data_IF_465306600757
#
_entry.id   IF_465306600757
#
_cell.length_a   1.000
_cell.length_b   1.000
_cell.length_c   1.000
_cell.angle_alpha   90.00
_cell.angle_beta   90.00
_cell.angle_gamma   90.00
#
_symmetry.space_group_name_H-M   'P 1'
#
loop_
_entity.id
_entity.type
_entity.pdbx_description
1 polymer ?
#
# COMPACT_ATOMS: atom_id res chain seq x y z
N UNK A 1 67.59 4.88 8.67
CA UNK A 1 67.67 2.92 8.46
C UNK A 1 66.66 2.40 9.21
N UNK A 2 66.47 1.34 8.28
CA UNK A 2 65.57 1.61 7.65
C UNK A 2 64.14 0.49 7.44
N UNK A 3 63.29 0.49 7.25
CA UNK A 3 62.36 -0.25 6.20
C UNK A 3 61.95 0.34 4.88
N UNK A 4 62.06 -0.34 3.80
CA UNK A 4 61.45 -0.03 2.56
C UNK A 4 60.51 -1.29 2.42
N UNK A 5 59.68 -1.49 1.37
CA UNK A 5 59.33 -0.69 0.30
C UNK A 5 58.11 -1.43 -0.59
N UNK A 6 58.09 -0.87 -1.82
CA UNK A 6 56.80 -0.88 -3.06
C UNK A 6 55.66 -2.13 -2.39
N UNK A 7 54.51 -1.60 -3.56
CA UNK A 7 53.12 -2.36 -3.58
C UNK A 7 52.71 -2.11 -4.37
N UNK A 8 52.50 -1.70 -5.64
CA UNK A 8 51.56 -0.76 -7.03
C UNK A 8 50.71 -2.29 -7.41
N UNK A 9 49.97 -2.67 -7.69
CA UNK A 9 49.54 -3.50 -8.72
C UNK A 9 48.29 -2.88 -9.52
N UNK A 10 48.70 -2.44 -10.60
CA UNK A 10 47.66 -2.26 -12.05
C UNK A 10 48.35 -3.51 -12.78
N UNK A 11 47.11 -3.28 -14.04
CA UNK A 11 47.28 -4.25 -15.08
C UNK A 11 46.27 -5.41 -15.06
N UNK A 12 45.33 -5.84 -15.84
CA UNK A 12 45.34 -5.50 -17.08
C UNK A 12 43.98 -5.84 -17.61
N UNK A 13 43.37 -4.76 -18.17
CA UNK A 13 42.32 -5.45 -19.50
C UNK A 13 42.76 -5.77 -20.79
N UNK A 14 42.44 -6.80 -21.18
CA UNK A 14 42.37 -7.50 -22.63
C UNK A 14 40.95 -7.37 -23.28
N UNK A 15 41.17 -7.21 -24.40
CA UNK A 15 40.50 -6.74 -25.92
C UNK A 15 40.81 -7.19 -27.22
N UNK A 16 40.10 -7.67 -27.75
CA UNK A 16 40.34 -7.80 -29.41
C UNK A 16 41.13 -9.52 -28.91
N UNK A 17 40.79 -10.76 -30.12
CA UNK A 17 40.30 -10.35 -31.86
C UNK A 17 39.09 -11.13 -32.06
N UNK A 18 37.68 -11.23 -32.74
CA UNK A 18 37.49 -11.20 -34.29
C UNK A 18 37.82 -12.39 -34.94
N UNK A 19 37.49 -13.02 -35.66
CA UNK A 19 36.14 -13.25 -36.03
C UNK A 19 36.48 -14.54 -37.35
N UNK A 20 35.47 -15.13 -38.11
CA UNK A 20 34.07 -14.09 -38.76
C UNK A 20 32.94 -15.65 -39.16
N UNK A 21 31.82 -15.15 -39.44
CA UNK A 21 31.68 -15.37 -40.83
C UNK A 21 29.70 -15.87 -40.68
N UNK A 22 29.22 -15.45 -42.11
CA UNK A 22 28.21 -15.00 -42.83
C UNK A 22 27.06 -15.93 -43.03
N UNK A 23 25.92 -15.62 -43.23
CA UNK A 23 24.84 -15.83 -44.28
C UNK A 23 23.99 -17.43 -43.70
N UNK A 24 22.54 -17.09 -43.18
CA UNK A 24 21.45 -17.76 -44.02
C UNK A 24 21.63 -19.10 -44.58
N UNK A 25 21.14 -19.56 -43.53
CA UNK A 25 19.58 -20.51 -44.35
C UNK A 25 18.69 -21.19 -43.08
N UNK A 26 17.17 -20.95 -43.40
CA UNK A 26 16.16 -21.30 -42.94
C UNK A 26 15.60 -22.54 -43.43
N UNK A 27 15.57 -23.62 -43.21
CA UNK A 27 14.30 -24.60 -43.59
C UNK A 27 13.55 -25.24 -41.93
N UNK A 28 12.18 -24.68 -42.05
CA UNK A 28 11.20 -25.44 -41.82
C UNK A 28 11.31 -26.99 -42.01
N UNK A 29 11.43 -27.62 -41.12
CA UNK A 29 11.12 -28.81 -41.39
C UNK A 29 10.40 -29.39 -39.80
N UNK A 30 9.24 -29.76 -39.57
CA UNK A 30 9.12 -30.72 -38.17
C UNK A 30 9.70 -32.07 -38.57
N UNK A 31 9.79 -32.38 -37.19
CA UNK A 31 10.12 -33.85 -36.80
C UNK A 31 9.90 -34.07 -35.20
N UNK A 32 8.21 -34.02 -34.94
CA UNK A 32 7.86 -35.07 -33.91
C UNK A 32 7.71 -36.61 -34.21
N UNK A 33 8.23 -36.99 -33.41
CA UNK A 33 8.91 -38.43 -33.39
C UNK A 33 8.83 -38.78 -31.22
N UNK A 34 7.33 -39.20 -31.00
CA UNK A 34 7.53 -40.21 -29.90
C UNK A 34 7.47 -39.15 -28.43
N UNK A 35 6.48 -39.06 -27.50
CA UNK A 35 5.61 -40.22 -27.62
C UNK A 35 4.01 -39.55 -26.86
N UNK A 36 2.45 -40.47 -26.98
CA UNK A 36 2.03 -40.05 -25.92
C UNK A 36 2.06 -39.46 -24.44
N UNK A 37 1.12 -38.65 -23.73
CA UNK A 37 -0.05 -39.09 -23.58
C UNK A 37 -1.46 -37.78 -23.86
N UNK A 38 -2.30 -38.34 -24.32
CA UNK A 38 -4.11 -37.36 -24.50
C UNK A 38 -4.06 -36.15 -24.28
N UNK A 39 -4.31 -35.74 -25.15
CA UNK A 39 -5.42 -34.53 -24.94
C UNK A 39 -6.90 -35.20 -25.62
N UNK A 40 -7.86 -34.79 -24.80
CA UNK A 40 -9.01 -35.35 -24.99
C UNK A 40 -9.76 -33.79 -24.77
N UNK A 41 -10.48 -33.14 -25.51
CA UNK A 41 -10.77 -31.75 -25.36
C UNK A 41 -12.27 -31.88 -26.58
N UNK A 42 -13.37 -32.69 -26.53
CA UNK A 42 -14.87 -32.35 -26.48
C UNK A 42 -15.86 -32.81 -26.14
N UNK A 43 -16.47 -32.33 -25.49
CA UNK A 43 -17.98 -32.32 -25.38
C UNK A 43 -18.94 -31.62 -24.93
N UNK A 44 -19.32 -30.26 -26.15
CA UNK A 44 -20.00 -29.46 -25.98
C UNK A 44 -21.42 -30.17 -26.06
N UNK A 45 -22.36 -30.41 -24.78
CA UNK A 45 -24.06 -29.76 -25.17
C UNK A 45 -24.45 -29.28 -24.05
N UNK A 46 -25.17 -28.26 -24.34
CA UNK A 46 -26.53 -27.91 -23.77
C UNK A 46 -25.96 -27.24 -22.63
N UNK A 47 -26.36 -25.75 -22.33
CA UNK A 47 -26.13 -24.82 -21.27
C UNK A 47 -25.98 -23.51 -22.00
N UNK A 48 -26.61 -22.77 -22.21
CA UNK A 48 -26.88 -21.01 -21.95
C UNK A 48 -25.51 -20.21 -22.76
N UNK A 49 -25.79 -19.75 -23.58
CA UNK A 49 -24.93 -18.79 -24.13
C UNK A 49 -24.60 -17.35 -23.80
N UNK A 50 -24.83 -17.45 -22.33
CA UNK A 50 -24.72 -15.84 -21.97
C UNK A 50 -23.52 -15.55 -20.76
N UNK A 51 -22.96 -16.72 -20.40
CA UNK A 51 -21.87 -16.51 -19.15
C UNK A 51 -20.48 -16.96 -19.42
N UNK A 52 -19.72 -16.25 -20.36
CA UNK A 52 -18.24 -17.34 -20.87
C UNK A 52 -17.76 -16.15 -22.04
N UNK A 53 -17.74 -14.52 -21.34
CA UNK A 53 -16.91 -13.59 -21.85
C UNK A 53 -15.55 -13.62 -20.61
N UNK A 54 -15.04 -14.40 -21.47
CA UNK A 54 -12.99 -14.65 -20.79
C UNK A 54 -12.77 -13.25 -20.57
N UNK A 55 -12.02 -13.42 -18.69
CA UNK A 55 -11.26 -12.45 -18.77
C UNK A 55 -10.02 -12.09 -18.96
N UNK A 56 -9.46 -12.57 -20.77
CA UNK A 56 -8.49 -12.25 -21.09
C UNK A 56 -8.58 -11.45 -22.28
N UNK A 57 -9.66 -11.07 -22.43
CA UNK A 57 -10.47 -10.16 -23.57
C UNK A 57 -10.13 -9.12 -23.43
N UNK A 58 -10.28 -8.24 -21.75
CA UNK A 58 -10.20 -7.04 -21.01
C UNK A 58 -8.85 -6.64 -20.70
N UNK A 59 -7.58 -7.15 -21.17
CA UNK A 59 -6.05 -6.89 -20.47
C UNK A 59 -5.13 -7.03 -21.30
N UNK A 60 -5.24 -6.97 -22.83
CA UNK A 60 -4.23 -6.72 -24.12
C UNK A 60 -4.38 -5.76 -24.83
N UNK A 61 -4.41 -4.55 -24.15
CA UNK A 61 -3.73 -3.29 -24.14
C UNK A 61 -2.52 -2.53 -24.14
N UNK A 62 -2.08 -1.56 -24.35
CA UNK A 62 -1.30 -1.01 -23.62
C UNK A 62 -1.17 -0.24 -22.45
N UNK A 63 -0.39 -0.61 -21.23
CA UNK A 63 -0.50 -0.16 -19.92
C UNK A 63 -1.45 1.16 -19.91
N UNK A 64 -1.72 1.55 -19.23
CA UNK A 64 -2.47 3.12 -18.32
C UNK A 64 -1.16 3.83 -18.51
N UNK A 65 -0.90 5.03 -18.71
CA UNK A 65 0.21 5.71 -18.06
C UNK A 65 -0.22 7.10 -17.90
N UNK A 66 0.03 7.65 -17.00
CA UNK A 66 -0.24 9.30 -16.28
C UNK A 66 1.55 9.44 -15.91
N UNK A 67 1.39 10.67 -16.87
CA UNK A 67 2.93 11.23 -16.66
C UNK A 67 2.62 12.85 -16.43
N UNK A 68 3.26 13.18 -15.27
CA UNK A 68 3.41 14.95 -15.37
C UNK A 68 5.24 15.27 -15.17
N UNK A 69 5.33 16.38 -15.43
CA UNK A 69 6.96 17.04 -15.35
C UNK A 69 6.49 18.29 -15.40
N UNK A 70 6.85 18.93 -14.19
CA UNK A 70 6.51 19.92 -13.75
C UNK A 70 7.65 20.81 -12.99
N UNK A 71 7.99 22.49 -13.45
CA UNK A 71 8.67 23.17 -12.26
C UNK A 71 8.55 24.47 -12.19
N UNK A 72 7.99 25.07 -10.88
CA UNK A 72 9.06 26.44 -11.02
C UNK A 72 9.28 27.38 -11.88
N UNK A 73 10.38 26.90 -12.73
CA UNK A 73 11.20 27.37 -13.63
C UNK A 73 9.96 27.82 -15.09
N UNK A 74 9.40 26.89 -15.20
CA UNK A 74 8.98 27.03 -16.65
C UNK A 74 7.15 27.33 -16.44
N UNK A 75 6.71 27.47 -14.86
CA UNK A 75 5.12 27.90 -14.60
C UNK A 75 5.59 27.96 -13.39
N UNK A 76 5.36 29.12 -12.80
CA UNK A 76 5.53 30.24 -11.42
C UNK A 76 4.20 29.27 -10.51
N UNK A 77 3.18 29.01 -10.90
CA UNK A 77 2.36 28.59 -10.09
C UNK A 77 2.47 26.86 -10.01
N UNK A 78 3.37 26.11 -10.61
CA UNK A 78 3.39 24.31 -10.41
C UNK A 78 3.80 23.80 -9.09
N UNK A 79 4.36 24.80 -8.28
CA UNK A 79 4.63 24.54 -6.51
C UNK A 79 2.54 24.31 -6.11
N UNK A 80 2.05 25.12 -6.38
CA UNK A 80 0.38 25.56 -5.75
C UNK A 80 -0.70 24.47 -6.67
N UNK A 81 -0.17 24.38 -7.81
CA UNK A 81 -0.74 22.81 -8.45
C UNK A 81 -0.54 21.63 -8.16
N UNK A 82 1.10 21.70 -7.70
CA UNK A 82 1.39 20.02 -7.03
C UNK A 82 0.68 20.00 -5.67
N UNK A 83 0.77 20.87 -4.33
CA UNK A 83 0.28 20.76 -2.90
C UNK A 83 -1.08 20.63 -3.56
N UNK A 84 -1.97 21.39 -4.19
CA UNK A 84 -3.52 21.24 -4.10
C UNK A 84 -3.94 19.50 -4.85
N UNK A 85 -2.65 19.47 -6.06
CA UNK A 85 -3.33 18.33 -6.07
C UNK A 85 -2.91 16.71 -5.46
N UNK A 86 -2.13 16.89 -5.07
CA UNK A 86 -1.47 15.87 -3.89
C UNK A 86 -2.35 15.75 -2.52
N UNK A 87 -2.83 16.76 -2.11
CA UNK A 87 -3.17 16.98 -0.76
C UNK A 87 -4.45 16.32 -0.10
N UNK A 88 -5.23 15.71 -1.11
CA UNK A 88 -5.99 14.21 -0.68
C UNK A 88 -4.32 13.05 -0.29
N UNK A 89 -3.64 13.24 -1.04
CA UNK A 89 -3.05 11.59 -1.23
C UNK A 89 -1.76 11.97 0.49
N UNK A 90 -1.21 13.62 0.23
CA UNK A 90 -0.34 13.59 1.23
C UNK A 90 -0.52 15.29 1.49
N UNK A 91 -0.40 16.04 2.49
CA UNK A 91 0.13 17.41 3.10
C UNK A 91 1.37 17.48 2.20
N UNK A 92 1.59 18.38 1.77
CA UNK A 92 2.98 18.96 1.14
C UNK A 92 3.35 20.52 2.14
N UNK A 93 4.70 20.02 2.61
CA UNK A 93 5.12 21.72 3.56
C UNK A 93 6.71 22.19 3.08
N UNK A 94 7.70 22.61 3.84
CA UNK A 94 8.86 22.96 3.78
C UNK A 94 9.49 22.82 2.40
N UNK A 95 9.18 23.04 1.39
CA UNK A 95 9.91 23.23 0.48
C UNK A 95 10.44 24.59 0.37
N UNK A 96 11.78 24.68 -0.43
CA UNK A 96 12.72 26.02 0.28
C UNK A 96 14.12 25.37 -0.77
N UNK A 97 14.51 26.71 -1.31
CA UNK A 97 13.55 27.22 -2.20
C UNK A 97 12.46 27.24 -3.78
N UNK A 98 11.58 27.96 -3.54
CA UNK A 98 10.29 27.48 -3.89
C UNK A 98 10.98 27.45 -5.47
N UNK A 99 11.63 28.74 -6.06
CA UNK A 99 11.81 28.69 -7.62
C UNK A 99 12.52 27.20 -8.24
N UNK A 100 13.74 26.00 -7.16
CA UNK A 100 14.08 25.25 -7.12
C UNK A 100 12.64 23.98 -7.58
N UNK A 101 11.70 24.21 -7.30
CA UNK A 101 10.76 23.31 -6.93
C UNK A 101 10.58 22.61 -8.66
N UNK A 102 10.17 20.98 -8.77
CA UNK A 102 10.07 20.28 -9.84
C UNK A 102 9.10 19.18 -9.01
N UNK A 103 8.39 18.57 -9.71
CA UNK A 103 7.85 17.52 -9.63
C UNK A 103 7.49 16.31 -10.98
N UNK A 104 8.53 15.40 -10.98
CA UNK A 104 8.72 14.46 -12.39
C UNK A 104 7.83 12.52 -11.86
N UNK A 105 6.96 12.88 -12.31
CA UNK A 105 6.60 11.33 -12.13
C UNK A 105 6.07 10.66 -13.20
N UNK A 106 6.03 9.57 -13.35
CA UNK A 106 5.38 8.48 -14.06
C UNK A 106 4.91 7.47 -13.72
N UNK A 107 4.02 7.10 -14.25
CA UNK A 107 3.07 5.94 -13.42
C UNK A 107 2.11 5.53 -14.41
N UNK A 108 2.61 3.92 -14.48
CA UNK A 108 1.93 3.14 -15.12
C UNK A 108 1.02 1.61 -14.11
N UNK A 109 -0.29 1.77 -15.39
CA UNK A 109 -1.07 0.80 -14.63
C UNK A 109 -1.03 -0.83 -15.35
N UNK A 110 -0.89 -1.70 -14.53
CA UNK A 110 -0.93 -3.31 -15.03
C UNK A 110 -1.49 -3.81 -13.95
N UNK A 111 -2.78 -3.84 -15.02
CA UNK A 111 -4.14 -4.86 -14.11
C UNK A 111 -4.76 -4.14 -12.88
N UNK A 112 -4.54 -5.06 -11.70
CA UNK A 112 -4.87 -3.97 -10.23
C UNK A 112 -3.62 -3.13 -9.89
N UNK A 113 -2.26 -3.57 -10.63
CA UNK A 113 -1.29 -3.01 -10.00
C UNK A 113 -1.01 -1.61 -10.51
N UNK A 114 0.12 -0.57 -9.58
CA UNK A 114 0.20 0.43 -10.22
C UNK A 114 1.98 0.40 -9.62
N UNK A 115 2.60 0.69 -11.13
CA UNK A 115 4.27 0.89 -10.60
C UNK A 115 4.61 2.04 -10.97
N UNK A 116 5.33 2.92 -9.95
CA UNK A 116 5.60 4.30 -11.03
C UNK A 116 7.21 4.73 -10.05
N UNK A 117 7.32 6.06 -10.86
CA UNK A 117 8.32 6.52 -9.52
C UNK A 117 8.15 8.22 -9.94
N UNK A 118 8.29 8.74 -8.68
CA UNK A 118 8.11 10.28 -8.28
C UNK A 118 9.82 10.57 -8.07
N UNK A 119 10.19 11.87 -8.73
CA UNK A 119 11.48 12.80 -8.41
C UNK A 119 10.52 13.81 -8.37
N UNK A 120 11.16 14.63 -6.86
CA UNK A 120 10.93 16.15 -6.69
C UNK A 120 12.57 16.54 -5.70
N UNK A 121 12.48 17.81 -5.31
CA UNK A 121 12.77 18.25 -4.49
C UNK A 121 12.70 17.65 -2.65
N UNK A 122 13.50 18.75 -1.86
CA UNK A 122 13.28 18.41 -0.71
C UNK A 122 11.99 18.82 0.08
N UNK A 123 11.45 17.89 1.14
CA UNK A 123 9.82 18.35 1.43
C UNK A 123 9.76 17.29 2.60
N UNK A 124 8.60 18.15 3.00
CA UNK A 124 7.84 17.31 4.35
C UNK A 124 6.99 16.77 3.62
N UNK A 125 5.95 15.60 3.62
CA UNK A 125 4.90 14.98 3.43
C UNK A 125 4.04 14.23 4.63
N UNK A 126 3.22 15.05 4.75
CA UNK A 126 2.33 14.14 6.01
C UNK A 126 0.95 13.71 5.03
N UNK A 127 0.44 12.32 5.32
CA UNK A 127 -0.74 11.87 5.37
C UNK A 127 -1.07 11.34 7.18
N UNK A 128 -1.50 12.79 7.22
CA UNK A 128 -3.00 12.71 8.60
C UNK A 128 -4.08 11.99 8.53
N UNK A 129 -5.16 11.78 8.97
CA UNK A 129 -6.34 11.37 9.19
C UNK A 129 -7.40 11.99 8.15
N UNK A 130 -7.11 13.18 7.91
CA UNK A 130 -7.49 14.00 6.57
C UNK A 130 -7.25 13.22 5.58
N UNK A 131 -6.38 13.60 4.95
CA UNK A 131 -6.39 13.31 3.73
C UNK A 131 -6.69 11.32 3.84
N UNK A 132 -6.03 10.93 4.94
CA UNK A 132 -7.09 9.04 4.75
C UNK A 132 -8.61 9.28 4.59
N UNK A 133 -9.13 10.28 5.30
CA UNK A 133 -10.66 10.65 5.07
C UNK A 133 -10.71 11.01 3.27
N UNK A 134 -10.21 11.72 3.19
CA UNK A 134 -10.24 12.67 2.07
C UNK A 134 -10.29 11.26 0.75
N UNK A 135 -9.37 10.68 1.11
CA UNK A 135 -8.64 10.17 -0.36
C UNK A 135 -9.33 8.18 -0.68
N UNK A 136 -10.04 8.25 0.72
CA UNK A 136 -10.47 6.64 0.33
C UNK A 136 -9.73 5.04 0.32
N UNK A 137 -7.95 6.19 0.21
CA UNK A 137 -7.20 4.60 -0.05
C UNK A 137 -6.82 3.92 1.24
N UNK A 138 -7.41 2.58 0.81
CA UNK A 138 -6.93 1.38 1.52
C UNK A 138 -5.45 0.62 1.01
N UNK A 139 -5.24 1.11 -0.14
CA UNK A 139 -4.13 0.22 -0.98
C UNK A 139 -3.21 0.05 -0.23
N UNK A 140 -2.36 -1.14 -0.31
CA UNK A 140 -0.99 -1.33 0.10
C UNK A 140 -0.08 -1.12 -1.31
N UNK A 141 1.21 -0.72 -0.54
CA UNK A 141 2.19 -0.29 -1.27
C UNK A 141 3.68 -0.60 -0.71
N UNK A 142 4.86 -1.42 -1.44
CA UNK A 142 6.44 -1.42 -1.69
C UNK A 142 6.78 -0.24 -1.83
N UNK A 143 7.31 0.68 -0.93
CA UNK A 143 8.38 1.90 -1.46
C UNK A 143 9.89 1.53 -1.37
N UNK A 144 10.24 1.47 -2.56
CA UNK A 144 12.11 1.29 -2.43
C UNK A 144 12.68 3.07 -2.81
N UNK A 145 12.58 3.42 -1.99
CA UNK A 145 13.86 5.11 -1.28
C UNK A 145 15.04 4.97 -2.22
N UNK A 146 14.99 5.55 -3.31
CA UNK A 146 16.83 5.69 -3.77
C UNK A 146 17.13 6.91 -3.43
N UNK A 147 16.76 7.18 -2.15
CA UNK A 147 17.43 8.45 -1.23
C UNK A 147 17.29 8.36 0.24
N UNK A 148 18.26 8.39 1.05
CA UNK A 148 17.73 8.79 2.36
C UNK A 148 16.45 9.01 3.02
N UNK A 149 15.61 8.36 3.90
CA UNK A 149 14.43 8.84 4.42
C UNK A 149 14.28 8.92 5.98
N UNK A 150 13.85 10.21 7.00
CA UNK A 150 13.61 9.86 8.60
C UNK A 150 12.11 10.23 8.69
N UNK A 151 11.62 9.67 9.30
CA UNK A 151 9.72 9.85 9.32
C UNK A 151 8.97 9.22 10.64
N UNK A 152 7.86 9.30 10.67
CA UNK A 152 6.97 8.48 11.46
C UNK A 152 5.92 8.06 10.69
N UNK A 153 5.90 7.00 10.83
CA UNK A 153 4.38 5.71 10.23
C UNK A 153 4.12 4.36 11.34
N UNK A 154 2.89 5.71 12.06
CA UNK A 154 1.89 5.25 12.62
C UNK A 154 2.19 4.95 13.97
N UNK A 155 3.01 6.10 14.87
CA UNK A 155 3.99 5.57 15.83
C UNK A 155 5.32 4.97 15.58
N UNK A 156 5.53 4.41 14.69
CA UNK A 156 7.10 3.98 14.51
C UNK A 156 7.89 4.86 14.11
N UNK A 157 8.56 5.29 14.46
CA UNK A 157 9.86 6.27 13.77
C UNK A 157 10.84 5.28 13.19
N UNK A 158 10.72 6.08 11.83
CA UNK A 158 11.59 5.02 10.36
C UNK A 158 13.04 6.06 10.16
N UNK A 159 13.71 5.79 10.07
CA UNK A 159 15.19 6.19 9.63
C UNK A 159 16.25 4.95 8.52
N UNK A 160 16.06 5.24 7.39
CA UNK A 160 16.79 4.54 6.56
C UNK A 160 17.61 5.33 5.40
N UNK A 161 18.99 4.27 4.95
CA UNK A 161 19.51 4.64 3.60
C UNK A 161 18.83 4.87 2.51
N UNK A 162 19.20 5.05 1.28
CA UNK A 162 18.91 5.04 -0.02
C UNK A 162 19.16 3.87 -0.20
N UNK A 163 18.17 3.46 -1.04
CA UNK A 163 17.87 1.42 -1.56
C UNK A 163 17.28 0.98 -0.31
N UNK A 164 17.00 1.57 0.70
CA UNK A 164 16.11 0.82 1.32
C UNK A 164 14.37 0.45 0.98
N UNK A 165 13.98 -0.47 1.08
CA UNK A 165 12.39 -0.84 1.25
C UNK A 165 11.32 -0.73 2.15
N UNK A 166 10.22 0.07 2.11
CA UNK A 166 9.55 0.24 3.09
C UNK A 166 8.28 -0.52 2.54
N UNK A 167 7.24 -0.92 3.63
CA UNK A 167 5.94 -1.45 3.51
C UNK A 167 4.92 -0.16 3.97
N UNK A 168 4.18 0.85 3.25
CA UNK A 168 2.72 1.32 3.85
C UNK A 168 1.79 0.87 3.62
N UNK A 169 0.81 0.71 4.56
CA UNK A 169 -0.35 0.81 4.15
C UNK A 169 -1.02 2.75 4.20
N UNK A 170 -1.99 2.45 3.10
CA UNK A 170 -2.30 3.87 2.99
C UNK A 170 -3.47 4.25 3.58
N UNK A 171 -4.63 3.20 3.99
CA UNK A 171 -5.43 3.86 5.51
C UNK A 171 -4.84 4.45 6.36
N UNK A 172 -3.37 4.12 6.41
CA UNK A 172 -2.77 4.51 7.94
C UNK A 172 -2.15 5.96 7.69
N UNK A 173 -1.60 6.21 8.97
CA UNK A 173 -1.24 7.70 9.23
C UNK A 173 0.28 7.56 8.68
N UNK A 174 1.48 8.46 8.08
CA UNK A 174 2.44 8.33 7.99
C UNK A 174 2.82 9.73 7.92
N UNK A 175 4.01 10.05 7.83
CA UNK A 175 4.89 11.66 7.88
C UNK A 175 5.98 11.37 8.04
N UNK A 176 6.83 12.20 6.95
CA UNK A 176 8.11 12.09 6.49
C UNK A 176 9.27 13.09 5.89
N UNK A 177 10.08 13.31 6.41
CA UNK A 177 10.83 14.72 6.19
C UNK A 177 11.98 14.23 5.21
N UNK A 178 12.58 14.94 4.17
CA UNK A 178 13.31 13.88 3.04
C UNK A 178 13.90 15.44 2.03
N UNK A 179 15.24 15.02 2.55
CA UNK A 179 16.13 16.01 1.34
C UNK A 179 16.00 16.04 0.10
N UNK A 180 15.25 15.01 -0.62
CA UNK A 180 14.86 14.97 -1.86
C UNK A 180 13.89 14.03 -2.28
N UNK A 181 13.16 13.98 -2.89
CA UNK A 181 12.14 12.59 -3.70
C UNK A 181 12.93 12.05 -4.34
N UNK A 182 12.94 10.56 -4.34
CA UNK A 182 13.81 9.88 -5.26
C UNK A 182 12.93 8.43 -5.01
N UNK A 183 11.76 8.04 -5.37
CA UNK A 183 11.36 6.46 -5.08
C UNK A 183 10.21 5.78 -6.12
N UNK A 184 10.80 4.71 -6.40
CA UNK A 184 9.96 3.81 -6.97
C UNK A 184 9.27 3.35 -6.20
N UNK A 185 7.09 3.22 -6.46
CA UNK A 185 6.42 2.74 -5.87
C UNK A 185 5.65 1.74 -6.58
N UNK A 186 5.50 0.15 -6.08
CA UNK A 186 4.63 -0.81 -6.33
C UNK A 186 3.73 -0.08 -5.57
N UNK A 187 2.23 -0.02 -5.55
CA UNK A 187 0.91 -0.21 -5.07
C UNK A 187 0.16 -1.03 -5.34
N UNK A 188 -0.85 -1.73 -5.06
CA UNK A 188 -2.25 -2.64 -4.95
C UNK A 188 -3.47 -2.55 -4.30
N UNK A 189 -4.43 -2.68 -4.48
CA UNK A 189 -5.44 -2.99 -3.95
C UNK A 189 -5.32 -3.85 -2.76
N UNK A 190 -5.92 -3.84 -1.71
CA UNK A 190 -5.90 -5.16 -0.95
C UNK A 190 -6.63 -6.85 -1.20
N UNK A 191 -7.44 -6.65 -2.23
CA UNK A 191 -8.07 -7.88 -3.04
C UNK A 191 -7.08 -8.34 -4.07
N UNK A 192 -5.91 -7.18 -4.56
CA UNK A 192 -5.19 -7.99 -5.14
C UNK A 192 -3.43 -7.93 -4.59
N UNK A 193 -3.52 -7.88 -3.20
CA UNK A 193 -2.16 -7.93 -2.75
C UNK A 193 -2.19 -9.32 -1.67
N UNK A 194 -0.77 -9.99 -2.40
CA UNK A 194 -0.51 -11.15 -1.96
C UNK A 194 -0.67 -11.30 -0.35
N UNK A 195 -1.26 -12.53 -0.21
CA UNK A 195 -1.52 -13.02 1.49
C UNK A 195 -0.66 -12.63 2.62
N UNK A 196 0.76 -12.43 2.22
CA UNK A 196 2.19 -12.03 3.19
C UNK A 196 1.67 -10.85 3.74
N UNK A 197 1.41 -9.73 2.69
CA UNK A 197 0.97 -8.46 2.94
C UNK A 197 -0.04 -8.17 3.46
N UNK A 198 -1.34 -8.80 3.45
CA UNK A 198 -2.27 -8.58 3.84
C UNK A 198 -2.91 -9.00 5.37
N UNK A 199 -2.33 -10.48 5.51
CA UNK A 199 -2.32 -11.13 6.87
C UNK A 199 -1.48 -10.67 7.79
N UNK A 200 -0.84 -9.46 7.55
CA UNK A 200 0.46 -9.34 8.85
C UNK A 200 0.32 -7.80 8.58
N UNK A 201 0.54 -7.13 9.80
CA UNK A 201 0.56 -5.46 10.00
C UNK A 201 2.21 -5.40 10.09
N UNK A 202 2.49 -5.11 8.83
CA UNK A 202 3.25 -4.42 7.94
C UNK A 202 4.14 -3.36 7.54
N UNK A 203 2.71 -2.22 7.83
CA UNK A 203 3.03 -0.71 8.07
C UNK A 203 4.14 -0.28 8.53
N UNK A 204 5.20 0.34 8.11
CA UNK A 204 6.49 0.82 8.37
C UNK A 204 7.64 -0.21 8.92
N UNK A 205 7.31 -1.65 8.42
CA UNK A 205 8.46 -2.00 8.52
C UNK A 205 9.08 -1.63 7.03
N UNK A 206 10.70 -1.84 7.39
CA UNK A 206 11.35 -1.49 6.61
C UNK A 206 12.79 -2.54 6.60
N UNK A 207 12.99 -2.57 5.43
CA UNK A 207 14.16 -3.45 4.62
C UNK A 207 15.56 -2.66 4.70
N UNK A 208 16.83 -3.01 5.24
CA UNK A 208 17.65 -2.11 4.12
C UNK A 208 17.88 -2.63 2.94
N UNK A 209 18.73 -2.10 1.84
CA UNK A 209 18.93 -2.57 0.63
C UNK A 209 20.31 -3.43 0.62
N UNK A 210 20.89 -3.28 1.63
CA UNK A 210 22.50 -4.03 1.91
C UNK A 210 21.95 -5.71 1.40
N UNK A 211 21.48 -6.40 2.47
CA UNK A 211 21.19 -8.17 1.90
C UNK A 211 20.93 -8.28 0.20
N UNK A 212 21.21 -9.61 0.43
CA UNK A 212 21.46 -10.15 -1.59
C UNK A 212 19.84 -10.10 -2.08
N UNK A 213 18.97 -10.20 -0.98
CA UNK A 213 17.30 -10.71 -1.70
C UNK A 213 17.70 -9.22 -2.15
N UNK A 214 17.46 -7.92 -1.46
CA UNK A 214 16.80 -6.50 -1.34
C UNK A 214 17.41 -6.49 -2.57
N UNK A 215 18.79 -5.93 -2.72
CA UNK A 215 19.38 -6.09 -4.18
C UNK A 215 18.59 -6.79 -5.33
N UNK A 216 18.51 -7.89 -5.54
CA UNK A 216 17.93 -8.43 -6.41
C UNK A 216 16.41 -7.76 -6.53
N UNK A 217 15.31 -7.26 -5.59
CA UNK A 217 14.29 -6.54 -5.91
C UNK A 217 14.34 -5.51 -6.24
N UNK A 218 15.36 -4.63 -5.50
CA UNK A 218 15.98 -3.49 -6.29
C UNK A 218 16.30 -3.83 -7.90
N UNK A 219 17.31 -4.76 -8.19
CA UNK A 219 16.98 -4.76 -9.97
C UNK A 219 16.16 -5.14 -10.79
N UNK A 220 15.37 -5.72 -9.79
CA UNK A 220 14.20 -6.43 -10.42
C UNK A 220 12.95 -5.16 -11.16
N UNK A 221 12.86 -4.42 -10.00
CA UNK A 221 11.70 -3.40 -10.47
C UNK A 221 12.44 -2.36 -10.82
N UNK A 222 13.71 -1.85 -11.23
CA UNK A 222 14.57 -0.90 -11.73
C UNK A 222 13.93 -1.22 -13.34
N UNK A 223 14.49 -2.51 -13.61
CA UNK A 223 14.15 -3.18 -14.84
C UNK A 223 12.86 -3.32 -15.20
N UNK A 224 11.88 -3.69 -14.30
CA UNK A 224 10.71 -3.61 -14.65
C UNK A 224 10.07 -2.48 -15.49
N UNK A 225 10.20 -1.12 -14.15
CA UNK A 225 10.26 0.27 -14.51
C UNK A 225 10.47 0.74 -15.80
N UNK A 226 11.72 0.46 -16.54
CA UNK A 226 12.61 0.96 -17.40
C UNK A 226 11.40 0.29 -18.84
N UNK A 227 11.35 -0.97 -18.36
CA UNK A 227 10.76 -1.97 -19.83
C UNK A 227 8.99 -1.74 -20.06
N UNK A 228 8.49 -0.93 -18.47
CA UNK A 228 7.10 -0.76 -18.53
C UNK A 228 6.80 0.10 -20.28
N UNK A 229 7.03 0.55 -21.16
CA UNK A 229 6.81 1.56 -21.95
C UNK A 229 6.23 0.88 -23.11
N UNK A 230 7.40 -0.14 -22.95
CA UNK A 230 7.10 -1.06 -24.16
C UNK A 230 6.22 -2.73 -23.63
N UNK A 231 5.57 -2.97 -22.28
CA UNK A 231 5.24 -4.01 -21.96
C UNK A 231 3.55 -3.93 -22.53
N UNK A 232 3.09 -5.42 -22.56
CA UNK A 232 1.63 -5.17 -22.16
C UNK A 232 1.11 -5.32 -20.75
N UNK A 233 -0.13 -5.39 -20.41
CA UNK A 233 -0.65 -5.10 -18.99
C UNK A 233 -0.27 -6.75 -18.34
N UNK A 234 -0.48 -7.70 -19.16
CA UNK A 234 -0.25 -8.97 -18.51
C UNK A 234 1.52 -9.57 -18.63
N UNK A 235 2.54 -8.81 -19.18
CA UNK A 235 3.92 -8.86 -19.36
C UNK A 235 4.00 -7.66 -17.94
N UNK A 236 3.41 -6.83 -17.80
CA UNK A 236 4.08 -6.13 -16.53
C UNK A 236 3.32 -6.80 -15.21
N UNK A 237 1.63 -7.28 -15.27
CA UNK A 237 1.53 -8.51 -14.38
C UNK A 237 2.18 -9.04 -14.22
N UNK A 238 2.55 -10.09 -14.65
CA UNK A 238 3.84 -11.09 -14.53
C UNK A 238 5.16 -10.55 -13.86
N UNK A 239 5.60 -9.55 -14.47
CA UNK A 239 6.67 -8.82 -13.46
C UNK A 239 6.14 -8.29 -12.09
N UNK A 240 5.59 -7.39 -12.26
CA UNK A 240 5.02 -7.60 -10.76
C UNK A 240 4.96 -8.50 -9.46
N UNK A 241 4.23 -9.29 -9.91
CA UNK A 241 4.02 -11.16 -9.31
C UNK A 241 5.63 -11.53 -8.83
N UNK A 242 6.38 -11.76 -10.00
CA UNK A 242 7.73 -11.75 -9.78
C UNK A 242 8.75 -10.87 -8.49
N UNK A 243 8.56 -9.92 -8.68
CA UNK A 243 8.71 -8.86 -7.51
C UNK A 243 8.13 -9.32 -6.17
N UNK A 244 6.89 -9.17 -6.40
CA UNK A 244 5.94 -9.60 -4.85
C UNK A 244 6.95 -11.01 -4.32
N UNK A 245 7.26 -12.02 -4.87
CA UNK A 245 8.16 -12.76 -4.54
C UNK A 245 9.19 -12.86 -4.08
N UNK A 246 9.97 -11.86 -4.49
CA UNK A 246 11.42 -11.65 -4.18
C UNK A 246 10.90 -10.45 -2.39
N UNK A 247 9.77 -9.52 -2.69
CA UNK A 247 9.55 -8.70 -1.61
C UNK A 247 8.90 -10.23 -0.14
N UNK A 248 8.59 -10.68 -0.59
CA UNK A 248 8.36 -11.51 0.36
C UNK A 248 9.52 -12.44 0.78
N UNK A 249 10.04 -12.02 0.42
CA UNK A 249 11.77 -13.41 0.71
C UNK A 249 12.51 -12.21 1.47
N UNK A 250 12.65 -10.76 0.95
CA UNK A 250 13.11 -9.70 2.02
C UNK A 250 12.71 -9.49 2.81
N UNK A 251 11.42 -9.34 3.19
CA UNK A 251 10.63 -8.62 4.30
C UNK A 251 10.18 -9.88 5.55
N UNK A 252 10.47 -10.99 4.77
CA UNK A 252 10.30 -12.39 5.92
C UNK A 252 11.28 -13.48 6.68
N UNK A 253 12.87 -12.99 5.83
CA UNK A 253 13.87 -14.24 6.11
C UNK A 253 14.74 -13.00 6.20
N UNK A 254 14.74 -12.11 7.62
CA UNK A 254 15.92 -11.53 8.05
C UNK A 254 15.86 -12.10 9.27
N UNK A 255 16.84 -12.77 9.82
CA UNK A 255 16.63 -13.27 11.43
C UNK A 255 16.88 -12.42 12.51
N UNK A 256 16.87 -12.92 13.73
CA UNK A 256 16.88 -12.32 15.09
C UNK A 256 15.93 -10.73 14.62
N UNK A 257 14.96 -11.03 16.02
CA UNK A 257 14.11 -9.70 15.90
C UNK A 257 14.68 -8.32 16.41
N UNK A 258 15.23 -7.32 16.19
CA UNK A 258 14.95 -6.09 16.68
C UNK A 258 14.46 -5.83 17.70
N UNK A 259 14.95 -5.03 18.45
CA UNK A 259 13.42 -4.35 19.63
C UNK A 259 12.29 -3.69 18.76
N UNK A 260 12.64 -3.31 17.39
CA UNK A 260 11.85 -2.33 16.26
C UNK A 260 10.77 -4.09 15.80
N UNK A 261 11.12 -5.04 15.29
CA UNK A 261 10.72 -6.43 15.08
C UNK A 261 10.19 -6.69 16.28
N UNK A 262 10.26 -6.79 17.52
CA UNK A 262 9.64 -7.22 18.80
C UNK A 262 8.70 -6.85 19.00
N UNK A 263 8.66 -5.06 18.55
CA UNK A 263 7.81 -4.24 18.61
C UNK A 263 6.72 -4.54 17.43
N UNK A 264 7.05 -4.54 16.58
CA UNK A 264 6.39 -5.21 15.18
C UNK A 264 5.37 -6.17 15.78
N UNK A 265 6.44 -7.15 16.30
CA UNK A 265 5.49 -8.43 16.77
C UNK A 265 3.97 -8.57 17.47
N UNK A 266 4.30 -7.71 18.56
CA UNK A 266 3.45 -7.31 19.62
C UNK A 266 1.94 -5.89 18.88
N UNK A 267 2.43 -5.23 17.55
CA UNK A 267 2.01 -4.62 17.40
C UNK A 267 1.19 -5.44 15.56
N UNK A 268 1.27 -6.64 15.58
CA UNK A 268 0.96 -7.44 14.70
C UNK A 268 -0.11 -8.67 15.27
N UNK A 269 0.35 -9.07 16.93
CA UNK A 269 -0.91 -9.24 18.20
C UNK A 269 -1.91 -8.41 18.41
N UNK A 270 -1.20 -7.18 18.17
CA UNK A 270 -2.14 -5.99 18.36
C UNK A 270 -3.16 -5.99 16.98
N UNK A 271 -2.79 -6.12 15.96
CA UNK A 271 -4.11 -5.96 14.79
C UNK A 271 -4.90 -6.96 14.82
N UNK A 272 -4.46 -8.39 15.09
CA UNK A 272 -4.77 -10.10 15.24
C UNK A 272 -5.94 -9.50 16.05
N UNK A 273 -5.64 -9.03 17.23
CA UNK A 273 -6.94 -9.03 18.13
C UNK A 273 -7.83 -7.66 17.95
N UNK A 274 -7.49 -6.85 17.35
CA UNK A 274 -8.57 -5.45 17.01
C UNK A 274 -9.34 -6.10 15.76
N UNK A 275 -8.97 -6.95 15.27
CA UNK A 275 -9.85 -7.83 14.00
C UNK A 275 -10.91 -8.46 14.60
N UNK A 276 -10.15 -9.34 15.50
CA UNK A 276 -11.10 -10.40 16.55
C UNK A 276 -11.76 -9.88 17.50
N UNK A 277 -11.53 -8.75 17.94
CA UNK A 277 -12.72 -7.22 18.82
C UNK A 277 -13.60 -7.32 17.64
N UNK A 278 -13.23 -6.78 16.72
CA UNK A 278 -14.43 -6.35 15.84
C UNK A 278 -15.60 -7.28 15.23
N UNK A 279 -15.26 -8.31 14.98
CA UNK A 279 -15.79 -9.31 14.90
C UNK A 279 -16.68 -9.58 15.64
N UNK A 280 -16.46 -9.27 16.89
CA UNK A 280 -17.03 -9.57 18.30
C UNK A 280 -17.68 -8.59 19.21
N UNK A 281 -17.75 -7.18 18.67
CA UNK A 281 -17.88 -5.87 18.87
C UNK A 281 -19.43 -5.85 19.57
N UNK A 282 -20.47 -6.70 18.83
CA UNK A 282 -21.65 -6.59 19.06
C UNK A 282 -21.89 -7.94 20.05
N UNK A 283 -20.92 -8.63 20.72
CA UNK A 283 -21.49 -9.84 21.56
C UNK A 283 -20.91 -9.30 22.84
N UNK A 284 -21.97 -9.04 23.92
CA UNK A 284 -21.67 -8.63 25.12
C UNK A 284 -20.95 -9.29 26.02
N UNK A 285 -21.14 -10.51 25.92
CA UNK A 285 -19.83 -11.93 26.83
C UNK A 285 -18.85 -12.07 26.07
N UNK A 286 -18.04 -10.65 25.31
CA UNK A 286 -16.65 -11.03 24.89
C UNK A 286 -15.79 -11.08 25.90
N UNK A 287 -15.15 -12.17 25.89
CA UNK A 287 -13.98 -12.28 27.43
C UNK A 287 -12.75 -12.54 26.71
N UNK A 288 -11.74 -11.63 27.64
CA UNK A 288 -10.29 -11.73 27.20
C UNK A 288 -9.58 -13.15 27.07
N UNK A 289 -10.24 -14.13 27.70
CA UNK A 289 -9.53 -15.06 27.63
C UNK A 289 -9.81 -16.23 26.32
N UNK A 290 -11.20 -15.92 25.72
CA UNK A 290 -11.32 -16.23 24.29
C UNK A 290 -10.25 -15.31 23.27
N UNK A 291 -10.00 -14.28 23.52
CA UNK A 291 -8.81 -13.35 22.73
C UNK A 291 -7.87 -13.85 22.55
N UNK A 292 -7.25 -14.75 24.03
CA UNK A 292 -6.06 -15.42 24.06
C UNK A 292 -6.02 -16.38 23.49
N UNK A 293 -6.72 -17.45 23.46
CA UNK A 293 -6.82 -18.60 22.95
C UNK A 293 -7.33 -18.79 21.43
N UNK A 294 -7.59 -17.55 20.74
CA UNK A 294 -7.91 -17.68 19.54
C UNK A 294 -6.87 -16.86 18.91
N UNK A 295 -5.83 -16.01 19.56
CA UNK A 295 -4.44 -15.63 18.99
C UNK A 295 -3.50 -16.54 19.11
N UNK A 296 -3.39 -17.63 20.39
CA UNK A 296 -2.27 -18.21 20.84
C UNK A 296 -0.94 -17.44 21.73
N UNK A 297 -1.70 -16.55 21.96
CA UNK A 297 -0.86 -15.63 22.68
C UNK A 297 -0.69 -15.37 24.06
N UNK A 298 0.32 -15.39 24.63
CA UNK A 298 -0.29 -15.13 26.52
C UNK A 298 -0.86 -14.04 27.12
N UNK A 299 -2.05 -14.03 27.96
CA UNK A 299 -2.26 -12.73 28.62
C UNK A 299 -1.20 -11.83 29.07
N UNK A 300 0.23 -12.07 29.12
CA UNK A 300 0.53 -11.24 29.18
C UNK A 300 1.15 -10.42 27.96
N UNK A 301 1.21 -11.48 27.00
CA UNK A 301 1.95 -10.73 25.99
C UNK A 301 0.75 -9.68 25.40
N UNK A 302 -0.46 -10.03 25.40
CA UNK A 302 -1.81 -9.31 24.85
C UNK A 302 -2.31 -8.18 25.70
N UNK A 303 -1.82 -8.25 26.82
CA UNK A 303 -2.10 -7.26 27.72
C UNK A 303 -0.63 -6.13 27.70
N UNK A 304 0.64 -6.65 27.12
CA UNK A 304 1.52 -5.55 26.58
C UNK A 304 1.39 -4.92 25.25
N UNK A 305 0.81 -5.83 24.21
CA UNK A 305 0.04 -5.17 23.08
C UNK A 305 -0.89 -4.18 23.07
N UNK A 306 -1.63 -4.07 23.98
CA UNK A 306 -2.83 -3.09 24.33
C UNK A 306 -2.24 -1.84 25.51
N UNK A 307 -0.77 -2.01 25.78
CA UNK A 307 -0.46 -0.89 27.22
C UNK A 307 -0.93 0.17 26.73
N UNK A 308 -0.61 0.92 25.54
CA UNK A 308 -0.04 2.13 24.55
C UNK A 308 -2.04 2.86 24.44
N UNK A 309 -3.05 1.89 24.49
CA UNK A 309 -4.40 2.12 24.40
C UNK A 309 -4.80 1.90 25.75
N UNK A 310 -4.23 2.17 27.12
CA UNK A 310 -4.37 1.84 28.70
C UNK A 310 -4.96 0.61 28.41
N UNK A 311 -4.80 -0.66 28.05
CA UNK A 311 -5.42 -1.86 28.58
C UNK A 311 -6.01 -2.29 27.71
N UNK A 312 -6.45 -3.38 26.89
CA UNK A 312 -7.22 -4.39 26.09
C UNK A 312 -8.72 -4.31 26.77
N UNK A 313 -9.06 -4.10 27.73
CA UNK A 313 -10.48 -3.57 28.27
C UNK A 313 -10.85 -2.06 27.89
N UNK A 314 -9.90 -1.02 28.45
CA UNK A 314 -10.31 0.04 27.90
C UNK A 314 -10.58 0.40 26.05
N UNK A 315 -9.95 -0.21 25.54
CA UNK A 315 -9.55 -0.56 24.03
C UNK A 315 -11.24 -1.14 23.10
N UNK A 316 -11.59 -2.20 23.98
CA UNK A 316 -12.66 -2.50 23.25
C UNK A 316 -13.70 -1.98 24.09
N UNK A 317 -14.13 -1.11 24.93
CA UNK A 317 -14.88 0.10 25.23
C UNK A 317 -15.09 1.11 24.79
N UNK A 318 -13.76 1.54 23.93
CA UNK A 318 -13.87 2.58 23.11
C UNK A 318 -14.71 2.72 21.74
N UNK A 319 -13.82 1.16 20.99
CA UNK A 319 -14.32 0.62 19.98
C UNK A 319 -15.93 0.34 19.67
N UNK A 320 -16.69 0.01 20.56
CA UNK A 320 -18.23 -0.18 21.31
C UNK A 320 -19.30 1.08 21.04
N UNK A 321 -17.91 2.16 21.96
CA UNK A 321 -18.61 3.50 21.66
C UNK A 321 -18.77 4.52 20.32
N UNK A 322 -17.56 4.27 19.46
CA UNK A 322 -17.53 4.37 18.02
C UNK A 322 -17.98 3.68 17.13
N UNK A 323 -18.53 2.70 17.20
CA UNK A 323 -19.31 1.70 16.56
C UNK A 323 -20.93 2.07 16.73
N UNK A 324 -21.16 2.29 18.01
CA UNK A 324 -22.63 2.82 18.14
C UNK A 324 -22.66 4.42 17.60
N UNK A 325 -21.53 4.98 17.65
CA UNK A 325 -21.88 6.98 17.04
C UNK A 325 -22.08 6.83 15.59
N UNK A 326 -21.56 5.54 15.31
CA UNK A 326 -21.89 5.69 13.46
C UNK A 326 -22.85 4.81 13.26
N UNK A 327 -23.63 4.20 13.85
CA UNK A 327 -25.08 3.79 14.18
C UNK A 327 -25.97 5.02 14.39
N UNK A 328 -25.45 5.75 15.59
CA UNK A 328 -26.50 6.73 15.31
C UNK A 328 -26.05 8.20 14.52
N UNK A 329 -25.65 8.04 13.39
CA UNK A 329 -25.21 8.93 12.58
C UNK A 329 -25.68 8.33 11.23
N UNK A 330 -26.06 6.86 11.02
CA UNK A 330 -27.02 6.36 10.05
C UNK A 330 -28.47 6.68 10.03
N UNK A 331 -28.96 6.54 11.40
CA UNK A 331 -30.07 6.79 11.59
C UNK A 331 -31.62 7.58 10.73
N UNK A 332 -32.19 7.01 10.24
CA UNK A 332 -33.58 7.66 9.26
C UNK A 332 -34.36 7.48 10.47
N UNK A 333 -34.24 9.28 10.96
CA UNK A 333 -35.34 10.00 11.78
C UNK A 333 -34.53 9.32 12.84
N UNK A 334 -35.78 8.76 14.07
CA UNK A 334 -35.73 8.55 16.18
C UNK A 334 -35.87 7.00 15.91
N UNK A 335 -34.90 6.34 14.40
CA UNK A 335 -34.99 4.99 14.32
C UNK A 335 -33.77 4.48 14.40
N UNK A 336 -33.37 3.15 14.59
CA UNK A 336 -33.49 2.79 16.04
C UNK A 336 -32.99 3.78 17.26
N UNK A 337 -33.77 3.26 18.18
CA UNK A 337 -33.44 4.22 19.39
C UNK A 337 -32.54 4.39 20.13
N UNK A 338 -31.85 5.17 21.25
CA UNK A 338 -29.99 5.43 21.70
C UNK A 338 -30.44 3.63 22.86
N UNK A 339 -31.27 3.66 23.30
CA UNK A 339 -31.67 1.92 23.97
C UNK A 339 -30.95 0.90 22.94
N UNK A 340 -31.99 1.01 22.05
CA UNK A 340 -31.96 -0.46 20.53
C UNK A 340 -30.18 -0.11 20.07
N UNK A 341 -29.50 0.96 20.37
CA UNK A 341 -28.22 0.74 19.61
C UNK A 341 -27.08 0.37 20.91
N UNK A 342 -27.36 1.08 22.21
CA UNK A 342 -26.69 0.89 23.20
C UNK A 342 -26.56 -0.76 23.34
N UNK A 343 -27.98 -1.27 23.17
CA UNK A 343 -28.19 -3.11 23.84
C UNK A 343 -27.06 -3.75 22.12
N UNK A 344 -27.64 -3.10 21.11
CA UNK A 344 -26.80 -4.27 19.58
C UNK A 344 -25.23 -3.71 19.52
N UNK A 345 -24.80 -3.02 20.43
CA UNK A 345 -23.33 -2.46 20.56
C UNK A 345 -22.70 -3.11 21.79
N UNK A 346 -23.40 -3.86 22.44
CA UNK A 346 -22.62 -4.69 23.38
C UNK A 346 -22.59 -4.04 24.62
N UNK A 347 -23.58 -2.60 25.07
CA UNK A 347 -24.14 -2.26 26.67
C UNK A 347 -24.98 -2.76 27.45
N UNK A 348 -24.28 -3.10 28.41
CA UNK A 348 -25.47 -4.10 29.64
C UNK A 348 -26.61 -3.05 29.40
N UNK A 349 -26.55 -2.00 29.73
CA UNK A 349 -27.61 -1.11 29.96
C UNK A 349 -27.56 0.81 29.04
N UNK A 350 -28.53 1.29 28.88
CA UNK A 350 -28.67 2.40 27.90
C UNK A 350 -27.84 3.40 29.03
N UNK A 351 -28.27 3.23 30.45
CA UNK A 351 -27.86 4.60 31.16
C UNK A 351 -26.02 4.50 31.41
N UNK A 352 -25.64 3.01 31.27
CA UNK A 352 -24.29 2.61 31.51
C UNK A 352 -23.49 3.06 30.13
N UNK A 353 -24.17 2.99 29.05
CA UNK A 353 -24.24 3.62 27.45
C UNK A 353 -23.80 4.99 27.73
N UNK A 354 -25.09 5.99 28.22
CA UNK A 354 -25.03 7.43 27.76
C UNK A 354 -24.05 7.87 28.91
N UNK A 355 -23.59 7.15 30.51
CA UNK A 355 -22.52 7.61 31.15
C UNK A 355 -21.26 7.58 29.79
N UNK A 356 -21.00 6.53 29.58
CA UNK A 356 -19.25 5.92 28.97
C UNK A 356 -19.51 7.00 27.72
N UNK A 357 -20.88 6.70 27.26
CA UNK A 357 -20.66 8.13 26.15
C UNK A 357 -20.26 9.59 26.09
N UNK A 358 -21.20 10.18 27.19
CA UNK A 358 -20.74 11.52 27.75
C UNK A 358 -19.24 11.76 28.53
N UNK A 359 -18.90 10.43 29.07
CA UNK A 359 -17.30 10.61 29.42
C UNK A 359 -16.21 10.86 28.62
N UNK A 360 -16.81 9.40 27.19
CA UNK A 360 -15.69 9.78 26.02
C UNK A 360 -15.76 11.22 25.07
N UNK A 361 -17.29 11.53 24.33
CA UNK A 361 -17.40 12.60 23.93
C UNK A 361 -17.97 13.70 24.05
N UNK A 362 -17.91 14.03 25.09
CA UNK A 362 -18.21 14.93 26.23
C UNK A 362 -19.61 15.41 25.99
N UNK A 363 -20.53 14.90 24.84
CA UNK A 363 -21.50 15.36 25.26
C UNK A 363 -22.86 14.25 25.07
N UNK A 364 -24.15 14.48 25.02
CA UNK A 364 -25.22 13.07 25.32
C UNK A 364 -24.81 12.06 23.99
N UNK A 365 -24.99 10.68 23.97
CA UNK A 365 -26.00 10.14 22.82
C UNK A 365 -27.16 10.95 21.41
N UNK A 366 -27.76 11.28 22.13
CA UNK A 366 -29.06 12.01 21.39
C UNK A 366 -28.90 13.01 20.93
N UNK A 367 -27.71 13.97 20.95
CA UNK A 367 -27.55 15.16 20.34
C UNK A 367 -26.48 14.86 18.83
N UNK A 368 -26.42 13.58 18.27
CA UNK A 368 -25.82 13.35 17.42
C UNK A 368 -27.11 12.87 16.10
N UNK A 369 -26.69 13.72 15.33
CA UNK A 369 -27.83 14.49 13.76
C UNK A 369 -27.72 13.47 12.46
N UNK A 370 -28.51 13.00 11.84
CA UNK A 370 -27.81 12.07 10.25
C UNK A 370 -27.09 12.78 9.40
N UNK A 371 -26.44 12.50 8.56
CA UNK A 371 -26.12 12.69 7.28
C UNK A 371 -27.01 12.68 6.11
N UNK A 372 -26.72 13.49 4.87
CA UNK A 372 -27.52 13.58 4.07
C UNK A 372 -26.36 13.13 2.55
N UNK A 373 -26.94 12.84 1.17
CA UNK A 373 -25.90 12.28 0.51
C UNK A 373 -25.36 13.83 -0.75
N UNK A 374 -23.89 14.03 -0.98
CA UNK A 374 -23.74 14.02 -2.33
C UNK A 374 -22.78 13.60 -3.01
N UNK A 375 -22.85 14.22 -4.50
CA UNK A 375 -22.34 13.01 -5.62
C UNK A 375 -20.96 13.98 -6.12
N UNK A 376 -20.69 13.33 -7.39
CA UNK A 376 -19.13 13.47 -8.36
C UNK A 376 -19.64 13.39 -9.36
N UNK A 377 -18.59 14.50 -10.50
CA UNK A 377 -19.40 13.97 -11.84
C UNK A 377 -17.91 13.55 -12.82
N UNK A 378 -17.86 13.65 -14.00
CA UNK A 378 -17.01 13.06 -15.18
C UNK A 378 -15.64 13.53 -15.54
N UNK A 379 -14.67 13.31 -15.93
CA UNK A 379 -13.41 13.89 -16.25
C UNK A 379 -13.76 14.00 -17.60
N UNK A 380 -12.63 15.02 -17.92
CA UNK A 380 -12.37 15.88 -19.58
C UNK A 380 -10.77 16.02 -19.09
N UNK A 381 -9.93 15.83 -20.29
CA UNK A 381 -8.24 15.79 -20.62
C UNK A 381 -7.60 16.72 -20.77
N UNK A 382 -6.61 17.88 -20.25
CA UNK A 382 -5.80 18.62 -20.32
C UNK A 382 -4.36 18.50 -20.66
N UNK A 383 -3.61 18.68 -21.11
CA UNK A 383 -1.65 17.71 -21.21
C UNK A 383 -0.83 18.23 -20.14
N UNK A 384 -1.68 19.24 -19.21
CA UNK A 384 -0.68 20.51 -18.65
C UNK A 384 -0.87 20.03 -16.95
N UNK A 385 -2.12 19.52 -16.93
CA UNK A 385 -2.63 19.57 -15.39
C UNK A 385 -2.19 17.73 -14.61
N UNK A 386 -2.05 18.17 -13.43
CA UNK A 386 -1.93 16.72 -12.76
C UNK A 386 -3.25 16.12 -12.05
N UNK A 387 -3.19 15.11 -12.81
CA UNK A 387 -4.43 13.87 -12.60
C UNK A 387 -3.86 13.04 -11.21
N UNK A 388 -3.47 13.60 -10.38
CA UNK A 388 -3.87 12.53 -9.20
C UNK A 388 -5.14 11.69 -9.13
N UNK A 389 -6.48 12.61 -9.33
CA UNK A 389 -7.40 12.10 -9.00
C UNK A 389 -8.00 10.53 -9.67
N UNK A 390 -7.06 10.24 -11.41
CA UNK A 390 -6.90 9.84 -11.76
C UNK A 390 -5.82 8.16 -10.99
N UNK A 391 -5.08 8.73 -10.39
CA UNK A 391 -4.24 7.80 -9.52
C UNK A 391 -4.71 7.51 -8.86
N UNK A 392 -5.53 8.08 -7.94
CA UNK A 392 -6.16 7.73 -7.03
C UNK A 392 -7.40 6.46 -6.99
N UNK A 393 -8.07 6.99 -8.49
CA UNK A 393 -9.40 6.51 -8.72
C UNK A 393 -9.03 4.74 -9.40
N UNK A 394 -7.61 4.94 -9.99
CA UNK A 394 -7.36 3.47 -10.36
C UNK A 394 -6.69 2.64 -8.72
N UNK A 395 -6.18 2.91 -7.41
CA UNK A 395 -5.71 2.61 -6.50
C UNK A 395 -6.99 2.50 -5.58
N UNK A 396 -8.18 3.04 -5.90
CA UNK A 396 -9.31 2.76 -5.03
C UNK A 396 -10.40 1.23 -6.45
N UNK A 397 -9.43 0.94 -6.80
CA UNK A 397 -10.11 -0.19 -7.62
C UNK A 397 -11.35 -0.08 -9.00
N UNK A 398 -11.01 1.47 -9.17
CA UNK A 398 -12.56 2.20 -10.99
C UNK A 398 -13.49 1.65 -10.11
N UNK A 399 -14.09 1.64 -8.96
CA UNK A 399 -15.44 0.99 -8.90
C UNK A 399 -16.34 2.04 -8.34
N UNK A 400 -16.16 3.65 -9.05
CA UNK A 400 -17.48 4.46 -9.67
C UNK A 400 -17.74 4.47 -10.89
N UNK A 401 -17.99 3.73 -11.80
CA UNK A 401 -18.46 3.98 -13.39
C UNK A 401 -19.41 2.85 -13.38
N UNK A 402 -20.74 3.73 -14.26
CA UNK A 402 -21.90 2.95 -14.16
C UNK A 402 -23.07 2.89 -12.91
N UNK A 403 -24.40 3.27 -13.09
CA UNK A 403 -24.92 3.26 -14.23
C UNK A 403 -25.83 4.48 -13.92
#
# INVERSE_FOLDING_TARGET
MPVAKHGEFAIQASKAVKSDFLADDVPWTLNCSFGSIRCVQCSLRNGNPRQSMALSDRFSGPPGITRWNISARDNPSALDFYRNGINDWYQVSEIDPVEAFFSQNVVYHFGPYVLGRGKSVGQVLVRGPEQIRRSGLDSLAIMLDLVGIKGNVDGIDVSTPAGSFHLRDLARPSAFKVNAVDAVVLAMPRDAAPRWLVERNLHGLSVDGTPRVSRLLTGHLMALLEAAPSLTVEEGVAGIEAGLVMAERAFLQTGEFTASQTRAAYQGLRASAVTLIDQSLRNPDLKIETLIGALGASRATLFRAFAMSGGITLYIKQRRLESARDALLMRVGRRPTVAEIAHAHGFVSESHFSRSFREYYGHAPGSVEPQGPSGAPRPDSNPGEMHYGLVLDWMNGGARVRS
#
